data_IF_431459541104
#
_entry.id   IF_431459541104
#
_cell.length_a   1.000
_cell.length_b   1.000
_cell.length_c   1.000
_cell.angle_alpha   90.00
_cell.angle_beta   90.00
_cell.angle_gamma   90.00
#
_symmetry.space_group_name_H-M   'P 1'
#
loop_
_entity.id
_entity.type
_entity.pdbx_description
1 polymer ?
#
# COMPACT_ATOMS: atom_id res chain seq x y z
N UNK A 1 -47.29 37.29 -22.28
CA UNK A 1 -46.35 38.19 -22.63
C UNK A 1 -45.93 39.00 -20.86
N UNK A 2 -45.12 38.56 -19.99
CA UNK A 2 -43.70 38.28 -19.96
C UNK A 2 -43.51 37.52 -18.80
N UNK A 3 -42.76 36.18 -18.96
CA UNK A 3 -42.15 35.86 -18.00
C UNK A 3 -40.94 36.86 -17.06
N UNK A 4 -41.46 37.17 -16.05
CA UNK A 4 -40.05 37.38 -14.35
C UNK A 4 -39.20 35.78 -14.39
N UNK A 5 -38.02 35.62 -15.18
CA UNK A 5 -37.69 34.74 -15.09
C UNK A 5 -36.09 35.15 -14.32
N UNK A 6 -35.62 34.53 -12.93
CA UNK A 6 -34.18 34.14 -13.02
C UNK A 6 -33.73 35.81 -12.26
N UNK A 7 -33.49 35.46 -10.86
CA UNK A 7 -32.13 35.88 -10.88
C UNK A 7 -32.16 35.30 -8.90
N UNK A 8 -31.65 34.16 -8.76
CA UNK A 8 -31.02 33.50 -7.48
C UNK A 8 -29.96 33.01 -8.09
N UNK A 9 -28.79 33.74 -7.22
CA UNK A 9 -27.42 33.48 -7.77
C UNK A 9 -27.11 32.37 -6.24
N UNK A 10 -27.14 31.71 -6.94
CA UNK A 10 -26.64 30.35 -5.57
C UNK A 10 -24.95 30.83 -5.77
N UNK A 11 -24.18 31.03 -5.01
CA UNK A 11 -23.10 31.06 -4.57
C UNK A 11 -22.76 29.61 -3.88
N UNK A 12 -22.51 28.40 -5.28
CA UNK A 12 -22.13 27.46 -4.59
C UNK A 12 -20.40 27.47 -4.62
N UNK A 13 -20.00 27.47 -2.91
CA UNK A 13 -18.77 28.12 -3.23
C UNK A 13 -18.09 26.20 -2.92
N UNK A 14 -17.74 25.76 -4.16
CA UNK A 14 -16.41 25.06 -4.24
C UNK A 14 -15.74 24.97 -3.37
N UNK A 15 -15.99 24.23 -2.35
CA UNK A 15 -15.11 23.64 -0.96
C UNK A 15 -14.20 22.44 -1.84
N UNK A 16 -13.56 22.76 -2.72
CA UNK A 16 -12.50 21.35 -3.26
C UNK A 16 -11.62 21.50 -2.20
N UNK A 17 -11.91 19.91 -1.33
CA UNK A 17 -11.19 19.41 -0.57
C UNK A 17 -9.75 19.35 -1.05
N UNK A 18 -8.97 19.86 -0.41
CA UNK A 18 -7.31 20.15 -1.08
C UNK A 18 -6.68 18.90 -0.29
N UNK A 19 -6.67 17.96 -1.03
CA UNK A 19 -6.19 16.96 -0.57
C UNK A 19 -4.58 17.03 -0.18
N UNK A 20 -4.49 17.58 0.95
CA UNK A 20 -2.73 17.68 1.39
C UNK A 20 -2.00 16.59 1.25
N UNK A 21 -2.00 16.04 0.29
CA UNK A 21 -0.88 14.70 -0.05
C UNK A 21 0.25 15.54 0.29
N UNK A 22 0.55 15.20 2.23
CA UNK A 22 1.64 15.26 2.08
C UNK A 22 2.62 14.39 1.89
N UNK A 23 3.55 15.06 0.88
CA UNK A 23 4.55 13.89 0.32
C UNK A 23 5.16 13.16 1.25
N UNK A 24 5.14 11.31 1.02
CA UNK A 24 6.18 11.00 2.02
C UNK A 24 7.73 11.02 1.24
N UNK A 25 8.62 11.44 2.49
CA UNK A 25 9.62 12.12 2.31
C UNK A 25 10.13 10.97 2.02
N UNK A 26 10.97 11.60 0.83
CA UNK A 26 12.24 10.58 -0.21
C UNK A 26 12.71 9.85 0.71
N UNK A 27 13.44 8.26 1.45
CA UNK A 27 13.95 8.05 2.05
C UNK A 27 14.09 6.65 2.64
N UNK A 28 13.26 5.93 3.07
CA UNK A 28 12.49 4.16 3.27
C UNK A 28 13.11 3.13 2.21
N UNK A 29 13.70 3.02 1.50
CA UNK A 29 12.82 1.98 0.38
C UNK A 29 12.32 0.72 0.83
N UNK A 30 12.74 0.36 2.19
CA UNK A 30 11.96 -0.99 3.38
C UNK A 30 10.46 -0.41 3.37
N UNK A 31 10.52 0.52 3.98
CA UNK A 31 8.81 1.47 4.01
C UNK A 31 7.90 1.89 2.90
N UNK A 32 8.72 2.22 2.06
CA UNK A 32 7.75 2.39 0.20
C UNK A 32 7.63 0.48 -0.24
N UNK A 33 8.63 -0.34 0.46
CA UNK A 33 8.11 -1.61 -0.24
C UNK A 33 6.86 -2.09 0.67
N UNK A 34 6.41 -1.69 1.85
CA UNK A 34 5.54 -2.14 2.91
C UNK A 34 4.03 -1.25 2.17
N UNK A 35 4.79 -0.12 1.88
CA UNK A 35 3.56 0.67 1.32
C UNK A 35 2.61 0.29 0.41
N UNK A 36 3.56 -0.29 -0.34
CA UNK A 36 3.04 -0.59 -2.10
C UNK A 36 2.51 -1.59 -1.81
N UNK A 37 2.72 -2.81 -0.36
CA UNK A 37 1.81 -3.85 -0.22
C UNK A 37 0.44 -4.06 0.09
N UNK A 38 0.50 -2.68 0.89
CA UNK A 38 -0.38 -2.15 1.87
C UNK A 38 -1.47 -1.49 0.57
N UNK A 39 -1.08 -0.65 -0.37
CA UNK A 39 -1.64 0.04 -1.10
C UNK A 39 -2.36 -0.84 -2.52
N UNK A 40 -1.67 -2.16 -2.50
CA UNK A 40 -2.10 -2.59 -3.93
C UNK A 40 -2.61 -3.80 -3.57
N UNK A 41 -2.22 -4.97 -2.54
CA UNK A 41 -2.86 -5.91 -1.43
C UNK A 41 -3.67 -5.59 -0.46
N UNK A 42 -4.26 -4.38 -0.03
CA UNK A 42 -5.21 -4.37 0.86
C UNK A 42 -6.07 -5.13 1.12
N UNK A 43 -7.00 -5.45 -0.17
CA UNK A 43 -7.83 -6.88 0.27
C UNK A 43 -7.61 -7.85 0.52
N UNK A 44 -6.08 -8.51 0.48
CA UNK A 44 -5.52 -9.47 0.54
C UNK A 44 -4.78 -9.50 2.34
N UNK A 45 -4.24 -8.21 2.43
CA UNK A 45 -4.45 -8.06 3.91
C UNK A 45 -5.07 -8.36 5.02
N UNK A 46 -6.69 -7.41 4.63
CA UNK A 46 -7.49 -7.25 5.51
C UNK A 46 -8.40 -8.88 5.24
N UNK A 47 -7.98 -9.73 4.51
CA UNK A 47 -8.74 -11.10 4.20
C UNK A 47 -7.68 -12.28 5.41
N UNK A 48 -6.38 -11.28 5.71
CA UNK A 48 -5.66 -12.47 6.18
C UNK A 48 -5.42 -11.78 7.95
N UNK A 49 -6.13 -10.82 7.96
CA UNK A 49 -6.61 -10.33 9.21
C UNK A 49 -7.88 -10.89 9.54
N UNK A 50 -8.55 -11.04 8.70
CA UNK A 50 -10.23 -11.66 9.51
C UNK A 50 -9.78 -13.12 10.31
N UNK A 51 -9.78 -13.29 11.82
CA UNK A 51 -10.06 -14.31 12.42
C UNK A 51 -11.38 -14.06 13.24
N UNK A 52 -12.12 -15.25 13.17
CA UNK A 52 -13.06 -15.50 14.04
C UNK A 52 -13.45 -14.96 15.36
N UNK A 53 -12.39 -14.53 15.95
CA UNK A 53 -11.79 -14.55 17.73
C UNK A 53 -11.55 -13.38 17.67
N UNK A 54 -12.59 -12.55 19.15
CA UNK A 54 -12.79 -11.34 19.31
C UNK A 54 -11.26 -10.99 19.97
N UNK A 55 -10.35 -11.42 19.94
CA UNK A 55 -9.25 -11.40 20.89
C UNK A 55 -7.79 -11.27 20.15
N UNK A 56 -8.11 -11.76 18.68
CA UNK A 56 -7.28 -11.19 17.70
C UNK A 56 -6.42 -10.03 17.34
N UNK A 57 -7.17 -9.20 17.85
CA UNK A 57 -7.12 -7.47 18.08
C UNK A 57 -5.81 -7.22 18.78
N UNK A 58 -5.40 -8.00 20.14
CA UNK A 58 -4.65 -7.96 21.00
C UNK A 58 -3.02 -8.97 20.42
N UNK A 59 -2.89 -9.50 19.16
CA UNK A 59 -2.01 -10.13 18.58
C UNK A 59 -1.02 -9.35 17.59
N UNK A 60 0.24 -9.55 18.09
CA UNK A 60 1.26 -8.61 17.62
C UNK A 60 1.49 -8.80 16.00
N UNK A 61 1.99 -7.99 15.29
CA UNK A 61 1.46 -8.00 13.66
C UNK A 61 2.85 -6.97 13.26
N UNK A 62 3.35 -8.03 13.09
CA UNK A 62 4.98 -8.17 12.31
C UNK A 62 5.21 -8.01 10.71
N UNK A 63 6.05 -6.79 10.39
CA UNK A 63 6.84 -6.56 8.72
C UNK A 63 7.87 -7.02 8.90
N UNK A 64 8.07 -7.55 7.48
CA UNK A 64 9.72 -7.91 7.48
C UNK A 64 10.09 -7.92 6.01
N UNK A 65 10.84 -6.99 5.88
CA UNK A 65 11.53 -6.51 4.61
C UNK A 65 12.82 -7.23 4.54
N UNK A 66 13.40 -7.90 3.41
CA UNK A 66 14.86 -7.57 2.94
C UNK A 66 14.57 -7.61 1.77
N UNK A 67 16.06 -7.36 1.09
CA UNK A 67 16.19 -7.54 -0.30
C UNK A 67 16.57 -9.26 -0.26
N UNK A 68 16.63 -9.70 -1.34
CA UNK A 68 16.82 -11.33 -1.63
C UNK A 68 18.03 -11.60 -2.08
N UNK A 69 18.64 -10.47 -2.72
CA UNK A 69 19.88 -11.05 -3.60
C UNK A 69 21.12 -10.18 -2.19
N UNK A 70 22.22 -10.75 -2.50
CA UNK A 70 23.29 -9.80 -1.97
C UNK A 70 23.97 -9.26 -2.59
N UNK A 71 24.93 -8.22 -2.83
CA UNK A 71 25.51 -7.37 -3.64
C UNK A 71 26.28 -8.14 -4.75
N UNK A 72 25.77 -7.91 -5.59
CA UNK A 72 27.13 -8.51 -6.98
C UNK A 72 26.44 -9.18 -7.89
N UNK A 73 25.36 -10.08 -7.90
CA UNK A 73 24.33 -10.90 -8.27
C UNK A 73 23.62 -10.90 -8.93
N UNK A 74 22.83 -9.94 -8.62
CA UNK A 74 21.77 -8.36 -9.36
C UNK A 74 21.58 -7.38 -8.87
N UNK A 75 21.21 -6.23 -9.63
CA UNK A 75 20.89 -4.76 -9.15
C UNK A 75 19.59 -5.27 -8.47
N UNK A 76 19.57 -5.28 -6.83
CA UNK A 76 18.15 -5.62 -6.38
C UNK A 76 17.96 -4.15 -5.57
N UNK A 77 18.24 -2.98 -6.18
CA UNK A 77 18.09 -1.83 -5.39
C UNK A 77 16.38 -1.52 -5.03
N UNK A 78 16.19 -2.14 -5.77
CA UNK A 78 14.52 -1.64 -6.12
C UNK A 78 13.94 -3.24 -5.65
N UNK A 79 14.33 -4.05 -5.43
CA UNK A 79 13.66 -5.39 -5.20
C UNK A 79 13.75 -6.36 -4.08
N UNK A 80 12.59 -6.06 -3.54
CA UNK A 80 12.08 -6.69 -2.01
C UNK A 80 11.86 -7.94 -1.77
N UNK A 81 11.91 -8.88 -0.51
CA UNK A 81 10.66 -9.57 -0.01
C UNK A 81 9.84 -8.98 0.93
N UNK A 82 8.89 -9.10 1.18
CA UNK A 82 7.50 -8.25 2.47
C UNK A 82 7.04 -9.79 2.93
N UNK A 83 7.15 -9.47 4.28
CA UNK A 83 6.56 -10.59 4.93
C UNK A 83 5.59 -10.07 5.80
N UNK A 84 4.12 -10.92 5.99
CA UNK A 84 3.25 -10.08 7.13
C UNK A 84 3.32 -11.34 8.14
N UNK A 85 3.16 -11.15 9.19
CA UNK A 85 2.84 -12.15 10.73
C UNK A 85 2.45 -11.52 11.40
N UNK A 86 1.29 -12.66 11.70
CA UNK A 86 0.36 -12.01 12.94
C UNK A 86 0.93 -13.48 14.07
N UNK A 87 1.43 -12.78 15.59
CA UNK A 87 1.76 -13.83 16.38
C UNK A 87 2.94 -14.71 15.93
N UNK A 88 3.48 -14.26 15.54
CA UNK A 88 5.20 -14.83 15.19
C UNK A 88 4.41 -15.77 13.69
N UNK A 89 3.39 -16.21 13.43
CA UNK A 89 3.10 -16.93 12.24
C UNK A 89 2.88 -15.88 11.03
N UNK A 90 3.88 -16.29 9.84
CA UNK A 90 3.51 -15.44 8.63
C UNK A 90 2.17 -16.13 7.42
N UNK A 91 1.75 -14.87 7.71
CA UNK A 91 0.12 -15.29 7.09
C UNK A 91 0.12 -14.72 5.49
N UNK A 92 1.17 -13.87 5.12
CA UNK A 92 1.15 -13.50 3.70
C UNK A 92 2.91 -12.91 3.52
N UNK A 93 3.02 -13.21 1.99
CA UNK A 93 5.04 -12.63 1.37
C UNK A 93 4.61 -12.24 0.36
N UNK A 94 5.61 -11.66 -0.24
CA UNK A 94 5.40 -10.53 -1.73
C UNK A 94 6.75 -10.44 -1.96
N UNK A 95 6.74 -10.31 -3.14
CA UNK A 95 8.05 -9.56 -3.64
C UNK A 95 7.47 -8.53 -4.81
N UNK A 96 8.19 -7.40 -4.17
CA UNK A 96 8.42 -5.92 -4.52
C UNK A 96 9.21 -4.78 -5.44
N UNK A 97 8.62 -5.17 -6.15
CA UNK A 97 9.52 -3.80 -7.31
C UNK A 97 9.32 -1.88 -6.95
N UNK A 98 10.02 -1.59 -5.65
CA UNK A 98 9.40 -0.01 -5.82
C UNK A 98 10.12 0.78 -6.71
N UNK A 99 10.59 0.40 -7.70
CA UNK A 99 11.62 1.43 -9.30
C UNK A 99 10.17 1.24 -9.79
N UNK A 100 10.11 0.35 -10.09
CA UNK A 100 8.43 -0.31 -10.86
C UNK A 100 6.84 -0.30 -10.78
N UNK A 101 6.76 -0.23 -9.19
CA UNK A 101 5.88 0.26 -8.47
C UNK A 101 4.73 -1.34 -8.39
N UNK A 102 5.57 -2.26 -8.41
CA UNK A 102 5.16 -3.64 -8.69
C UNK A 102 5.06 -4.68 -7.55
N UNK A 103 3.61 -4.98 -7.08
CA UNK A 103 3.81 -5.98 -6.25
C UNK A 103 3.15 -7.61 -6.49
N UNK A 104 4.11 -8.64 -6.47
CA UNK A 104 3.76 -9.80 -6.73
C UNK A 104 3.03 -10.99 -5.81
N UNK A 105 2.27 -11.62 -5.40
CA UNK A 105 2.38 -12.25 -4.97
C UNK A 105 2.56 -14.29 -5.01
N UNK A 106 2.62 -14.92 -4.24
CA UNK A 106 3.29 -16.42 -4.41
C UNK A 106 2.79 -17.16 -5.74
N UNK A 107 3.39 -17.20 -6.50
CA UNK A 107 3.63 -17.57 -7.82
C UNK A 107 3.40 -16.90 -8.93
N UNK A 108 3.08 -15.34 -8.65
CA UNK A 108 3.15 -14.01 -9.52
C UNK A 108 4.27 -13.88 -9.94
N UNK A 109 4.73 -13.30 -11.04
CA UNK A 109 5.70 -13.21 -11.53
C UNK A 109 6.17 -11.59 -11.67
N UNK A 110 7.28 -11.22 -11.40
CA UNK A 110 7.81 -9.81 -10.94
C UNK A 110 8.41 -9.47 -11.92
N UNK A 111 8.95 -8.23 -12.40
CA UNK A 111 10.18 -8.02 -13.27
C UNK A 111 10.82 -7.25 -12.93
N UNK A 112 12.17 -7.71 -12.83
CA UNK A 112 13.51 -7.38 -12.50
C UNK A 112 14.00 -6.60 -13.53
N UNK A 113 14.60 -5.25 -13.60
CA UNK A 113 15.39 -4.62 -14.80
C UNK A 113 16.34 -4.41 -14.41
#
# INVERSE_FOLDING_TARGET
MKTLQSLLLLLLVAISPTSLAAGVPEGFPHADAIRLVMQLRGDEIQRLDRSPDWWHDTKERTWSVKRPFGPGIVDSTHYFQVSYSIDGKVVGTWSVNTGSGQVAGPGESIRIE
#
